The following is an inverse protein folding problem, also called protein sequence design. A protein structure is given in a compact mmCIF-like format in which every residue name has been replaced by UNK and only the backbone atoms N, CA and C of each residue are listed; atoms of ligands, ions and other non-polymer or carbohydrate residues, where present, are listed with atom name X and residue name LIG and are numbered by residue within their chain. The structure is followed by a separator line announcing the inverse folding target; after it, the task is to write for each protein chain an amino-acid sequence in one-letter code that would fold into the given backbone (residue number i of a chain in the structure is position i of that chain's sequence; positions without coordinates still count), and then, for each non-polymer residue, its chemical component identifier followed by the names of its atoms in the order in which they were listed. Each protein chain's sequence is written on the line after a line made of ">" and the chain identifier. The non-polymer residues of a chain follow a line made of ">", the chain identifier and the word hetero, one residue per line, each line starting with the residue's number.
data_IF_079218023923
#
_entry.id   IF_079218023923
#
_cell.length_a   1.000
_cell.length_b   1.000
_cell.length_c   1.000
_cell.angle_alpha   90.00
_cell.angle_beta   90.00
_cell.angle_gamma   90.00
#
_symmetry.space_group_name_H-M   'P 1'
#
loop_
_entity.id
_entity.type
_entity.pdbx_description
1 polymer ?
#
# COMPACT_ATOMS: atom_id res chain seq x y z
N UNK A 1 39.29 -41.84 11.29
CA UNK A 1 39.46 -40.44 11.71
C UNK A 1 38.64 -39.44 10.58
N UNK A 2 38.12 -38.48 11.96
CA UNK A 2 37.96 -37.06 11.26
C UNK A 2 36.23 -37.24 10.43
N UNK A 3 35.57 -36.48 11.10
CA UNK A 3 34.65 -34.89 11.21
C UNK A 3 33.87 -34.99 9.62
N UNK A 4 32.36 -34.02 9.49
CA UNK A 4 32.36 -33.35 10.36
C UNK A 4 30.61 -33.24 11.35
N UNK A 5 30.59 -32.69 12.06
CA UNK A 5 29.58 -32.09 12.89
C UNK A 5 28.39 -30.98 11.88
N UNK A 6 27.47 -31.70 12.10
CA UNK A 6 26.04 -30.48 11.23
C UNK A 6 25.58 -29.97 12.22
N UNK A 7 25.50 -28.66 12.00
CA UNK A 7 25.23 -27.16 12.85
C UNK A 7 23.51 -27.95 13.33
N UNK A 8 23.16 -27.55 14.59
CA UNK A 8 22.05 -27.74 14.73
C UNK A 8 21.17 -26.05 14.45
N UNK A 9 19.90 -25.72 13.96
CA UNK A 9 19.69 -24.61 13.86
C UNK A 9 19.38 -23.75 14.78
N UNK A 10 19.59 -22.31 14.62
CA UNK A 10 19.51 -21.28 15.83
C UNK A 10 18.52 -20.86 15.96
N UNK A 11 17.54 -21.44 17.18
CA UNK A 11 16.24 -21.07 17.57
C UNK A 11 16.08 -19.40 17.44
N UNK A 12 15.65 -19.05 16.79
CA UNK A 12 15.17 -17.38 16.56
C UNK A 12 14.43 -17.10 17.66
N UNK A 13 14.81 -16.16 18.73
CA UNK A 13 14.27 -15.90 20.21
C UNK A 13 13.25 -14.77 19.39
N UNK A 14 12.02 -15.60 19.09
CA UNK A 14 10.37 -14.88 19.67
C UNK A 14 10.57 -13.74 20.59
N UNK A 15 11.09 -12.54 20.00
CA UNK A 15 11.08 -11.32 20.96
C UNK A 15 9.23 -10.72 21.13
N UNK A 16 9.22 -11.87 22.93
CA UNK A 16 7.81 -11.12 23.14
C UNK A 16 7.66 -9.92 23.33
N UNK A 17 6.89 -8.92 22.90
CA UNK A 17 6.76 -7.60 23.11
C UNK A 17 6.58 -7.72 24.56
N UNK A 18 6.28 -7.96 25.82
CA UNK A 18 6.07 -7.62 27.19
C UNK A 18 5.04 -6.55 27.23
N UNK A 19 4.01 -6.54 26.93
CA UNK A 19 3.44 -5.22 27.89
C UNK A 19 3.87 -5.27 28.90
N UNK A 20 4.07 -3.78 29.08
CA UNK A 20 4.60 -3.85 30.40
C UNK A 20 3.46 -3.66 31.76
N UNK A 21 2.06 -4.15 31.53
CA UNK A 21 0.99 -4.43 32.53
C UNK A 21 -0.12 -5.11 31.51
N UNK A 22 -0.49 -6.96 32.22
CA UNK A 22 -1.32 -7.32 31.98
C UNK A 22 -2.33 -6.31 30.92
N UNK A 23 -2.96 -5.94 30.28
CA UNK A 23 -4.31 -5.33 29.78
C UNK A 23 -5.23 -6.16 30.43
N UNK A 24 -6.13 -5.57 31.20
CA UNK A 24 -7.56 -5.97 31.63
C UNK A 24 -8.43 -6.20 30.91
N UNK A 25 -9.01 -7.61 30.88
CA UNK A 25 -10.32 -8.31 29.85
C UNK A 25 -10.99 -6.67 29.30
N UNK A 26 -11.51 -6.19 30.43
CA UNK A 26 -12.39 -4.96 30.04
C UNK A 26 -11.99 -3.98 28.63
N UNK A 27 -10.63 -3.60 29.36
CA UNK A 27 -9.29 -2.68 28.41
C UNK A 27 -9.53 -3.39 27.03
N UNK A 28 -8.78 -4.58 26.78
CA UNK A 28 -8.85 -5.30 25.46
C UNK A 28 -10.01 -5.79 24.88
N UNK A 29 -11.59 -5.81 25.89
CA UNK A 29 -12.43 -5.87 24.83
C UNK A 29 -12.73 -4.46 23.90
N UNK A 30 -12.76 -2.99 24.52
CA UNK A 30 -12.37 -2.12 23.94
C UNK A 30 -11.63 -1.85 23.05
N UNK A 31 -10.21 -2.72 22.96
CA UNK A 31 -9.48 -2.48 22.01
C UNK A 31 -9.76 -3.16 21.08
N UNK A 32 -10.62 -4.26 20.99
CA UNK A 32 -11.19 -5.35 20.13
C UNK A 32 -11.85 -4.56 19.50
N UNK A 33 -13.08 -4.10 19.70
CA UNK A 33 -14.05 -3.72 19.44
C UNK A 33 -13.77 -2.24 18.49
N UNK A 34 -13.02 -1.78 19.31
CA UNK A 34 -12.14 -0.11 18.24
C UNK A 34 -11.93 -0.96 17.05
N UNK A 35 -10.92 -2.37 17.12
CA UNK A 35 -10.28 -2.55 15.94
C UNK A 35 -11.04 -2.89 14.74
N UNK A 36 -12.40 -3.50 15.17
CA UNK A 36 -13.45 -3.78 14.31
C UNK A 36 -13.73 -2.45 13.52
N UNK A 37 -14.20 -1.34 14.08
CA UNK A 37 -13.85 -0.10 13.83
C UNK A 37 -13.09 0.67 12.80
N UNK A 38 -11.83 0.84 13.82
CA UNK A 38 -10.56 0.89 12.69
C UNK A 38 -9.54 0.27 12.98
N UNK A 39 -8.34 -0.35 11.61
CA UNK A 39 -7.07 -0.66 12.34
C UNK A 39 -6.13 0.16 12.08
N UNK A 40 -5.88 1.46 11.46
CA UNK A 40 -5.36 2.33 11.70
C UNK A 40 -5.47 3.46 13.07
N UNK A 41 -4.88 3.95 13.80
CA UNK A 41 -4.76 5.25 14.74
C UNK A 41 -4.30 6.24 14.28
N UNK A 42 -5.32 7.16 14.34
CA UNK A 42 -5.24 8.80 14.25
C UNK A 42 -5.27 9.38 15.90
N UNK A 43 -5.11 10.45 16.09
CA UNK A 43 -5.15 11.46 17.30
C UNK A 43 -6.71 11.08 18.15
N UNK A 44 -7.52 11.42 16.82
CA UNK A 44 -8.99 11.54 17.11
C UNK A 44 -9.27 10.23 17.57
N UNK A 45 -8.88 9.24 16.71
CA UNK A 45 -9.37 7.39 17.20
C UNK A 45 -8.68 7.87 18.47
N UNK A 46 -7.09 7.54 19.31
CA UNK A 46 -6.84 7.65 20.16
C UNK A 46 -7.42 8.11 21.57
N UNK A 47 -8.14 9.65 21.36
CA UNK A 47 -8.40 9.78 22.23
C UNK A 47 -9.74 9.68 22.36
N UNK A 48 -10.65 8.65 21.68
CA UNK A 48 -11.96 7.89 21.79
C UNK A 48 -11.30 6.66 22.18
N UNK A 49 -10.68 5.91 22.10
CA UNK A 49 -10.21 5.08 22.67
C UNK A 49 -9.97 5.26 24.66
N UNK A 50 -8.66 6.49 24.71
CA UNK A 50 -8.43 6.96 25.70
C UNK A 50 -10.13 7.21 26.76
N UNK A 51 -10.61 7.45 26.03
CA UNK A 51 -12.34 8.01 26.71
C UNK A 51 -12.69 6.93 27.51
N UNK A 52 -12.49 5.95 26.88
CA UNK A 52 -12.93 4.48 27.58
C UNK A 52 -12.34 3.49 28.02
N UNK A 53 -11.25 3.38 28.00
CA UNK A 53 -10.39 2.57 28.97
C UNK A 53 -9.87 3.34 29.92
N UNK A 54 -9.86 4.94 29.86
CA UNK A 54 -8.77 5.94 31.14
C UNK A 54 -7.66 6.08 30.60
N UNK A 55 -7.32 7.60 30.80
CA UNK A 55 -6.04 8.15 30.59
C UNK A 55 -4.70 7.31 31.21
N UNK A 56 -5.04 6.97 32.06
CA UNK A 56 -3.53 5.82 32.90
C UNK A 56 -2.72 5.27 31.35
N UNK A 57 -3.51 4.98 30.48
CA UNK A 57 -3.04 3.75 29.29
C UNK A 57 -1.76 4.81 28.63
N UNK A 58 -0.50 4.50 28.32
CA UNK A 58 -0.03 5.14 27.56
C UNK A 58 0.21 5.48 25.71
N UNK A 59 -0.12 6.18 25.34
CA UNK A 59 -0.36 6.14 24.17
C UNK A 59 0.42 5.28 22.86
N UNK A 60 1.87 4.61 23.55
CA UNK A 60 2.44 3.75 22.63
C UNK A 60 1.80 2.51 23.31
N UNK A 61 1.09 2.03 24.24
CA UNK A 61 0.54 0.40 24.67
C UNK A 61 -0.20 1.03 23.97
N UNK A 62 -1.18 1.29 23.23
CA UNK A 62 -2.62 1.45 22.75
C UNK A 62 -2.14 1.13 21.30
N UNK A 63 -0.62 2.07 20.78
CA UNK A 63 -0.36 1.71 19.40
C UNK A 63 0.61 0.46 19.36
N UNK A 64 0.81 -0.39 20.46
CA UNK A 64 1.59 -1.27 20.16
C UNK A 64 0.62 -2.24 19.78
N UNK A 65 -0.63 -2.58 20.81
CA UNK A 65 -1.53 -3.72 20.39
C UNK A 65 -2.33 -3.41 19.16
N UNK A 66 -2.54 -2.41 18.77
CA UNK A 66 -3.29 -1.91 16.92
C UNK A 66 -1.66 -2.90 16.49
N UNK A 67 -0.94 -2.23 16.28
CA UNK A 67 0.21 -3.13 15.48
C UNK A 67 0.60 -4.40 15.20
N UNK A 68 0.52 -5.20 16.51
CA UNK A 68 0.90 -6.37 17.36
C UNK A 68 -1.14 -6.70 16.30
N UNK A 69 -2.01 -6.69 16.35
CA UNK A 69 -3.03 -7.24 16.30
C UNK A 69 -3.08 -7.07 14.34
N UNK A 70 -2.89 -5.96 13.92
CA UNK A 70 -2.78 -6.14 12.20
C UNK A 70 -1.46 -6.99 11.75
N UNK A 71 -0.55 -7.34 12.57
CA UNK A 71 0.37 -8.23 12.17
C UNK A 71 -0.15 -9.74 12.45
N UNK A 72 -0.81 -10.01 13.32
CA UNK A 72 -2.30 -11.13 13.20
C UNK A 72 -2.98 -11.41 12.29
N UNK A 73 -3.53 -10.34 11.81
CA UNK A 73 -4.50 -10.40 10.87
C UNK A 73 -3.87 -10.72 9.49
N UNK A 74 -2.48 -10.05 9.13
CA UNK A 74 -1.69 -10.14 8.06
C UNK A 74 -1.09 -11.91 7.91
N UNK A 75 -0.90 -12.20 9.08
CA UNK A 75 -0.41 -13.50 9.27
C UNK A 75 -1.22 -14.84 8.85
N UNK A 76 -2.63 -14.25 9.45
CA UNK A 76 -3.57 -14.99 9.54
C UNK A 76 -4.40 -15.57 7.69
N UNK A 77 -4.57 -14.11 7.23
CA UNK A 77 -5.16 -13.94 6.17
C UNK A 77 -4.61 -12.98 5.19
N UNK A 78 -3.75 -12.20 5.32
CA UNK A 78 -2.65 -11.15 4.54
C UNK A 78 -2.18 -11.96 3.98
N UNK A 79 -1.89 -13.11 3.47
CA UNK A 79 -0.94 -13.87 2.16
C UNK A 79 -1.77 -14.00 1.01
N UNK A 80 -0.75 -13.70 0.29
CA UNK A 80 -0.64 -13.66 -1.31
C UNK A 80 -1.65 -12.65 -1.99
N UNK A 81 -2.03 -12.51 -3.22
CA UNK A 81 -2.38 -12.23 -4.00
C UNK A 81 -4.06 -12.30 -3.98
N UNK A 82 -5.11 -11.13 -3.16
CA UNK A 82 -6.27 -11.02 -3.26
C UNK A 82 -6.83 -11.59 -1.72
N UNK A 83 -5.93 -11.22 -0.78
CA UNK A 83 -5.59 -10.68 0.55
C UNK A 83 -6.61 -10.24 1.25
N UNK A 84 -7.16 -9.08 0.22
CA UNK A 84 -7.79 -8.03 0.69
C UNK A 84 -9.25 -8.30 0.75
N UNK A 85 -9.33 -9.47 0.47
CA UNK A 85 -10.81 -10.11 0.83
C UNK A 85 -11.11 -10.63 2.14
N UNK A 86 -10.44 -10.66 2.62
CA UNK A 86 -10.33 -11.38 3.75
C UNK A 86 -9.63 -10.12 5.22
N UNK A 87 -8.83 -9.71 5.15
CA UNK A 87 -8.65 -9.04 5.78
C UNK A 87 -9.82 -7.44 6.03
N UNK A 88 -9.37 -6.83 7.41
CA UNK A 88 -9.77 -5.84 7.89
C UNK A 88 -10.12 -4.42 6.89
N UNK A 89 -11.26 -3.66 6.87
CA UNK A 89 -11.49 -3.00 5.88
C UNK A 89 -10.52 -1.96 5.34
N UNK A 90 -9.70 -1.24 6.29
CA UNK A 90 -8.59 -0.56 6.71
C UNK A 90 -7.37 -0.92 5.79
N UNK A 91 -6.75 -2.43 5.94
CA UNK A 91 -5.61 -2.92 5.83
C UNK A 91 -6.63 -3.86 4.37
N UNK A 92 -7.55 -4.46 4.17
CA UNK A 92 -8.02 -4.67 2.84
C UNK A 92 -7.88 -3.85 2.15
N UNK A 93 -7.75 -2.72 1.90
CA UNK A 93 -7.96 -1.38 1.14
C UNK A 93 -6.30 -0.94 0.75
N UNK A 94 -5.51 -1.17 1.88
CA UNK A 94 -3.99 -1.09 2.00
C UNK A 94 -3.46 -2.53 1.23
N UNK A 95 -3.77 -3.44 0.87
CA UNK A 95 -3.18 -4.93 0.48
C UNK A 95 -3.71 -4.39 -1.11
N UNK A 96 -4.87 -4.27 -1.44
CA UNK A 96 -5.41 -3.94 -2.25
C UNK A 96 -4.63 -2.96 -3.58
N UNK A 97 -4.66 -2.03 -2.77
CA UNK A 97 -3.64 -0.86 -3.30
C UNK A 97 -2.32 -1.02 -3.71
N UNK A 98 -1.59 -1.79 -2.75
CA UNK A 98 -0.50 -2.17 -3.17
C UNK A 98 -0.31 -3.30 -4.34
N UNK A 99 -1.36 -4.58 -4.38
CA UNK A 99 -1.79 -5.28 -5.72
C UNK A 99 -1.38 -4.52 -6.66
N UNK A 100 -2.62 -3.21 -6.54
CA UNK A 100 -2.75 -2.89 -7.82
C UNK A 100 -0.96 -1.56 -8.67
N UNK A 101 -0.79 -1.09 -7.69
CA UNK A 101 0.70 -0.54 -7.27
C UNK A 101 1.67 -0.98 -6.17
N UNK A 102 2.22 -0.82 -6.78
CA UNK A 102 3.40 -1.44 -5.31
C UNK A 102 4.02 -0.09 -5.42
N UNK A 103 4.55 0.31 -5.98
CA UNK A 103 5.64 1.62 -6.35
C UNK A 103 4.94 2.37 -5.33
N UNK A 104 5.23 3.07 -3.79
CA UNK A 104 4.84 3.56 -3.12
C UNK A 104 4.63 5.12 -3.47
N UNK A 105 5.82 5.23 -4.20
CA UNK A 105 5.83 7.12 -4.86
C UNK A 105 4.96 7.37 -6.01
N UNK A 106 4.29 6.41 -6.71
CA UNK A 106 3.23 6.85 -7.33
C UNK A 106 2.04 7.14 -6.67
N UNK A 107 2.00 6.69 -5.76
CA UNK A 107 0.43 6.82 -4.86
C UNK A 107 0.42 9.04 -4.84
N UNK A 108 -0.74 8.98 -4.92
CA UNK A 108 -1.01 10.85 -4.97
C UNK A 108 -1.22 10.39 -2.91
N UNK A 109 -0.70 11.36 -2.03
CA UNK A 109 -1.34 11.31 -0.77
C UNK A 109 -2.10 12.31 -0.10
N UNK A 110 -1.77 13.16 -0.92
CA UNK A 110 -3.03 14.23 -1.44
C UNK A 110 -4.56 13.45 -1.56
N UNK A 111 -4.66 13.24 -2.54
CA UNK A 111 -5.67 13.05 -3.12
C UNK A 111 -6.26 11.45 -1.89
N UNK A 112 -5.20 10.34 -1.33
CA UNK A 112 -5.49 10.03 -0.35
C UNK A 112 -6.00 10.05 0.82
N UNK A 113 -4.95 10.80 1.25
CA UNK A 113 -6.04 11.58 2.72
C UNK A 113 -6.90 12.35 2.29
N UNK A 114 -7.74 12.61 1.48
CA UNK A 114 -9.07 13.46 1.45
C UNK A 114 -9.94 12.52 1.68
N UNK A 115 -9.84 11.23 1.62
CA UNK A 115 -10.95 10.01 1.21
C UNK A 115 -10.76 8.89 2.14
N UNK A 116 -9.25 8.79 2.60
CA UNK A 116 -8.84 7.95 3.80
C UNK A 116 -8.57 8.33 5.04
N UNK A 117 -9.18 7.78 6.04
CA UNK A 117 -8.04 8.55 7.56
C UNK A 117 -7.26 7.67 7.95
N UNK A 118 -6.31 6.88 7.03
CA UNK A 118 -4.93 6.59 7.40
C UNK A 118 -3.85 7.30 6.69
N UNK A 119 -2.36 7.35 7.62
CA UNK A 119 -1.37 8.48 7.63
C UNK A 119 -0.79 8.06 6.28
N UNK A 120 -0.25 9.02 5.78
CA UNK A 120 1.13 8.87 4.49
C UNK A 120 2.24 7.76 5.34
N UNK A 121 2.71 8.16 6.63
CA UNK A 121 3.28 7.47 7.56
C UNK A 121 2.72 5.88 7.54
N UNK A 122 1.91 5.50 7.81
CA UNK A 122 1.19 4.25 8.28
C UNK A 122 1.35 3.88 6.32
N UNK A 123 0.66 3.95 5.84
CA UNK A 123 1.18 3.29 3.86
C UNK A 123 2.32 3.27 3.88
N UNK A 124 3.00 4.10 4.13
CA UNK A 124 4.35 3.85 3.59
C UNK A 124 5.30 2.84 4.42
N UNK A 125 5.08 3.02 5.81
CA UNK A 125 5.18 1.86 6.72
C UNK A 125 5.09 0.38 6.41
N UNK A 126 3.58 0.12 6.11
CA UNK A 126 2.73 -0.67 5.29
C UNK A 126 3.59 -1.39 3.88
N UNK A 127 3.68 -0.55 2.88
CA UNK A 127 4.44 -0.72 1.79
C UNK A 127 5.92 -1.36 1.88
N UNK A 128 6.75 -1.13 2.61
CA UNK A 128 8.03 -1.03 3.49
C UNK A 128 7.97 -2.88 3.59
N UNK A 129 6.84 -2.87 4.24
CA UNK A 129 6.60 -4.17 5.07
C UNK A 129 6.28 -5.15 4.25
N UNK A 130 5.17 -4.83 3.18
CA UNK A 130 5.12 -5.74 2.77
C UNK A 130 5.74 -6.12 1.39
N UNK A 131 6.45 -5.25 0.98
CA UNK A 131 7.70 -5.56 -0.10
C UNK A 131 9.13 -6.18 0.55
N UNK A 132 9.35 -6.18 2.01
CA UNK A 132 10.40 -7.31 2.83
C UNK A 132 9.70 -8.64 2.81
N UNK A 133 8.27 -8.70 3.05
CA UNK A 133 7.89 -9.80 3.14
C UNK A 133 7.35 -10.85 1.43
N UNK A 134 7.20 -10.07 -0.05
CA UNK A 134 7.29 -10.40 -0.92
C UNK A 134 8.78 -11.15 -1.12
N UNK A 135 9.91 -10.16 -0.54
CA UNK A 135 10.86 -10.30 -1.54
C UNK A 135 11.22 -11.68 -0.08
N UNK A 136 11.00 -12.01 1.21
CA UNK A 136 11.21 -13.18 1.65
C UNK A 136 10.34 -14.37 1.37
N UNK A 137 9.69 -14.52 0.20
CA UNK A 137 8.79 -15.27 -0.33
C UNK A 137 8.88 -15.72 -1.92
N UNK A 138 9.79 -14.54 -2.65
CA UNK A 138 10.29 -14.58 -3.75
C UNK A 138 8.63 -14.50 -4.98
N UNK A 139 8.29 -13.72 -4.31
CA UNK A 139 7.30 -12.82 -5.28
C UNK A 139 8.39 -11.42 -6.34
N UNK A 140 8.66 -12.03 -7.08
CA UNK A 140 8.94 -10.81 -7.83
C UNK A 140 8.31 -9.79 -8.38
N UNK A 141 8.78 -8.80 -7.21
CA UNK A 141 8.25 -7.22 -7.43
C UNK A 141 8.55 -7.07 -9.47
N UNK A 142 8.07 -5.91 -9.84
CA UNK A 142 8.48 -5.35 -10.91
C UNK A 142 9.82 -4.52 -10.07
N UNK A 143 10.75 -4.49 -11.07
CA UNK A 143 12.08 -3.72 -10.72
C UNK A 143 12.13 -2.42 -10.53
N UNK A 144 12.38 -1.50 -9.96
CA UNK A 144 12.28 0.08 -10.33
C UNK A 144 13.21 0.47 -11.17
N UNK A 145 13.75 -0.42 -12.04
CA UNK A 145 14.90 -0.81 -13.48
C UNK A 145 14.15 0.23 -14.91
N UNK A 146 12.59 -0.51 -14.64
CA UNK A 146 11.71 0.01 -16.11
C UNK A 146 11.56 1.39 -16.47
N UNK A 147 12.23 2.28 -15.64
CA UNK A 147 12.11 3.66 -15.43
C UNK A 147 13.17 4.62 -16.15
N UNK A 148 14.49 3.83 -16.45
CA UNK A 148 15.48 4.61 -17.77
C UNK A 148 14.71 3.87 -19.07
N UNK A 149 14.70 5.18 -19.75
CA UNK A 149 14.94 5.00 -21.46
C UNK A 149 13.97 4.35 -22.60
N UNK A 150 12.98 4.43 -22.70
CA UNK A 150 12.25 4.12 -24.09
C UNK A 150 13.38 5.15 -24.46
N UNK A 151 14.53 5.35 -24.91
CA UNK A 151 15.24 5.77 -26.01
C UNK A 151 14.84 5.51 -27.01
N UNK A 152 13.94 6.24 -28.00
CA UNK A 152 13.77 5.70 -29.61
C UNK A 152 14.94 6.32 -30.17
N UNK A 153 15.30 5.42 -30.77
CA UNK A 153 15.46 6.01 -32.56
C UNK A 153 14.79 5.47 -33.44
N UNK A 154 13.81 6.60 -34.13
CA UNK A 154 13.12 6.67 -35.39
C UNK A 154 14.07 6.24 -36.72
N UNK A 155 13.87 5.29 -37.51
CA UNK A 155 14.18 4.74 -38.48
C UNK A 155 13.72 3.54 -39.09
N UNK A 156 12.82 3.59 -40.28
CA UNK A 156 12.79 3.88 -41.70
C UNK A 156 11.90 3.51 -42.17
N UNK A 157 11.15 4.30 -43.05
CA UNK A 157 9.55 3.92 -43.67
C UNK A 157 9.46 2.41 -44.37
N UNK A 158 8.27 1.47 -44.44
CA UNK A 158 8.42 0.60 -45.56
C UNK A 158 7.36 1.32 -46.38
N UNK A 159 7.55 0.53 -47.73
CA UNK A 159 6.87 1.47 -48.67
C UNK A 159 5.14 1.44 -49.12
N UNK A 160 4.50 2.55 -49.02
CA UNK A 160 3.32 2.56 -48.83
C UNK A 160 3.13 2.41 -50.62
N UNK A 161 2.56 1.78 -51.23
CA UNK A 161 2.00 1.75 -52.83
C UNK A 161 1.25 3.38 -53.03
N UNK A 162 1.75 3.81 -53.94
CA UNK A 162 0.75 5.49 -54.30
C UNK A 162 -0.47 4.25 -54.65
N UNK A 163 -1.38 5.22 -54.48
CA UNK A 163 -2.28 5.68 -55.56
C UNK A 163 -2.22 6.70 -56.55
N UNK A 164 -2.22 6.49 -57.81
CA UNK A 164 -2.05 7.12 -59.58
C UNK A 164 -3.30 8.04 -59.24
N UNK A 165 -2.85 9.75 -59.39
CA UNK A 165 -4.12 10.65 -58.64
C UNK A 165 -5.30 10.70 -59.89
N UNK A 166 -6.23 11.09 -59.77
CA UNK A 166 -6.02 12.61 -60.83
C UNK A 166 -7.28 13.87 -60.11
N UNK A 167 -6.53 14.77 -60.50
CA UNK A 167 -7.03 16.39 -60.69
C UNK A 167 -8.69 17.31 -60.13
N UNK A 168 -8.54 17.83 -59.48
CA UNK A 168 -9.12 19.49 -59.53
C UNK A 168 -10.65 19.91 -59.89
N UNK A 169 -11.26 20.36 -58.61
CA UNK A 169 -11.70 21.53 -58.46
C UNK A 169 -12.58 21.91 -57.14
N UNK A 170 -12.11 22.92 -56.29
CA UNK A 170 -12.70 24.35 -56.96
C UNK A 170 -14.09 24.73 -56.51
N UNK A 171 -13.89 25.24 -55.13
CA UNK A 171 -15.01 25.76 -54.02
C UNK A 171 -14.76 26.13 -52.84
N UNK A 172 -14.04 26.98 -52.83
CA UNK A 172 -14.37 28.07 -51.44
C UNK A 172 -15.54 28.25 -51.04
N UNK A 173 -15.70 28.11 -49.51
CA UNK A 173 -16.45 29.46 -48.81
C UNK A 173 -15.78 30.15 -47.78
N UNK A 174 -15.91 31.84 -47.83
CA UNK A 174 -15.14 32.79 -47.15
C UNK A 174 -16.84 33.01 -45.85
N UNK A 175 -16.69 33.03 -45.17
CA UNK A 175 -17.41 33.67 -43.96
C UNK A 175 -16.71 34.42 -42.43
N UNK A 176 -16.45 35.71 -42.43
CA UNK A 176 -16.71 37.11 -41.82
C UNK A 176 -16.73 36.39 -40.28
N UNK A 177 -15.62 36.30 -39.30
CA UNK A 177 -16.05 36.73 -38.06
C UNK A 177 -16.56 38.07 -37.26
N UNK A 178 -17.51 38.39 -36.81
CA UNK A 178 -17.89 39.82 -36.10
C UNK A 178 -17.42 40.25 -35.12
N UNK A 179 -16.58 41.15 -35.00
CA UNK A 179 -16.15 42.53 -34.62
C UNK A 179 -16.97 42.76 -33.35
N UNK A 180 -16.66 42.94 -32.40
CA UNK A 180 -16.65 43.27 -30.64
C UNK A 180 -16.70 44.89 -31.12
N UNK A 181 -18.03 45.25 -30.43
CA UNK A 181 -18.33 46.58 -29.44
C UNK A 181 -19.28 45.99 -28.92
#
# INVERSE_FOLDING_TARGET
>A
MSSPAAKTPRTQKSSSSSLKYPLGEEVVKVLEESFEDFQYLTEKRMSKIKSQIGHCFENQEISEWFAARRLQEIEKDGEGPRAYERLPVEMAFLHFTYDREPNVKKLNFFTWAKVHVISETDIRTYYKERAERDKIRGVVLPSEEDAEEESSPPSSPGPFRRPRGRSSSGATPLFKKPKKN
#
